data_IF_489901788126
#
_entry.id   IF_489901788126
#
_cell.length_a   1.000
_cell.length_b   1.000
_cell.length_c   1.000
_cell.angle_alpha   90.00
_cell.angle_beta   90.00
_cell.angle_gamma   90.00
#
_symmetry.space_group_name_H-M   'P 1'
#
loop_
_entity.id
_entity.type
_entity.pdbx_description
1 polymer ?
#
# COMPACT_ATOMS: atom_id res chain seq x y z
N UNK A 1 -11.93 24.94 -2.08
CA UNK A 1 -11.78 24.39 -2.70
C UNK A 1 -11.13 24.48 -4.26
N UNK A 2 -9.59 24.36 -4.29
CA UNK A 2 -8.87 24.55 -5.12
C UNK A 2 -8.66 23.51 -6.10
N UNK A 3 -9.36 23.43 -7.16
CA UNK A 3 -9.06 22.43 -8.71
C UNK A 3 -7.84 23.06 -9.02
N UNK A 4 -6.67 21.37 -9.04
CA UNK A 4 -5.75 21.58 -9.66
C UNK A 4 -6.45 21.25 -10.94
N UNK A 5 -6.52 22.54 -11.97
CA UNK A 5 -6.40 22.18 -13.50
C UNK A 5 -4.91 22.13 -13.80
N UNK A 6 -4.59 21.46 -14.68
CA UNK A 6 -3.46 20.76 -15.17
C UNK A 6 -3.92 20.57 -16.71
N UNK A 7 -3.31 21.74 -17.34
CA UNK A 7 -3.35 22.04 -18.76
C UNK A 7 -2.61 21.06 -19.12
N UNK A 8 -2.21 20.32 -20.68
CA UNK A 8 -2.25 19.13 -21.41
C UNK A 8 -0.65 19.23 -21.44
N UNK A 9 0.49 18.42 -20.92
CA UNK A 9 1.09 17.54 -21.02
C UNK A 9 1.70 16.73 -20.35
N UNK A 10 1.26 16.40 -19.16
CA UNK A 10 1.71 16.03 -17.79
C UNK A 10 1.15 14.34 -17.84
N UNK A 11 2.04 13.61 -16.94
CA UNK A 11 1.43 12.35 -16.48
C UNK A 11 0.11 12.54 -15.39
N UNK A 12 -0.97 12.03 -16.19
CA UNK A 12 -2.38 12.34 -15.79
C UNK A 12 -1.98 11.66 -14.38
N UNK A 13 -3.28 12.45 -13.23
CA UNK A 13 -3.20 12.29 -12.02
C UNK A 13 -2.81 10.86 -11.44
N UNK A 14 -2.39 10.55 -10.48
CA UNK A 14 -2.64 9.31 -9.80
C UNK A 14 -2.96 9.19 -8.06
N UNK A 15 -3.43 8.28 -7.86
CA UNK A 15 -3.32 7.70 -6.86
C UNK A 15 -2.80 6.89 -6.32
N UNK A 16 -2.05 6.74 -5.17
CA UNK A 16 -1.02 5.59 -4.47
C UNK A 16 -1.57 5.03 -3.25
N UNK A 17 -2.21 3.72 -3.57
CA UNK A 17 -3.03 3.01 -2.38
C UNK A 17 -2.03 1.95 -1.89
N UNK A 18 -1.72 1.78 -0.65
CA UNK A 18 -1.42 1.23 0.28
C UNK A 18 -2.42 0.14 0.73
N UNK A 19 -1.80 -1.13 0.17
CA UNK A 19 -2.97 -2.47 0.38
C UNK A 19 -2.43 -3.56 1.71
N UNK A 20 -1.68 -2.65 2.04
CA UNK A 20 -1.19 -3.58 3.67
C UNK A 20 -2.11 -3.26 4.55
N UNK A 21 -1.99 -3.84 5.54
CA UNK A 21 -3.33 -3.48 6.57
C UNK A 21 -2.92 -2.56 7.46
N UNK A 22 -4.29 -1.79 8.30
CA UNK A 22 -4.15 -0.69 8.69
C UNK A 22 -3.25 -0.80 9.84
N UNK A 23 -2.33 -2.03 10.41
CA UNK A 23 -1.43 -2.10 11.43
C UNK A 23 -0.40 -2.16 10.90
N UNK A 24 0.28 -2.42 9.79
CA UNK A 24 1.00 -2.57 8.79
C UNK A 24 1.38 -0.74 8.41
N UNK A 25 0.56 0.04 7.97
CA UNK A 25 0.66 1.07 7.22
C UNK A 25 0.85 2.27 8.96
N UNK A 26 0.54 1.72 10.28
CA UNK A 26 0.80 2.66 11.31
C UNK A 26 2.33 2.92 11.49
N UNK A 27 3.04 1.59 11.14
CA UNK A 27 4.38 1.40 11.70
C UNK A 27 5.05 2.05 10.19
N UNK A 28 4.71 2.35 8.95
CA UNK A 28 5.20 3.05 8.11
C UNK A 28 4.19 3.13 6.48
N UNK A 29 4.63 3.87 6.16
CA UNK A 29 3.88 3.98 4.49
C UNK A 29 4.59 5.17 3.67
N UNK A 30 4.19 4.87 2.55
CA UNK A 30 4.83 5.65 1.32
C UNK A 30 4.05 6.80 1.84
N UNK A 31 4.83 8.44 1.56
CA UNK A 31 4.39 10.11 1.71
C UNK A 31 2.79 9.73 0.49
N UNK A 32 2.26 10.41 0.95
CA UNK A 32 0.95 10.84 0.32
C UNK A 32 -0.35 9.13 -0.30
N UNK A 33 0.32 7.63 0.19
CA UNK A 33 -0.23 6.79 -0.18
C UNK A 33 -1.82 6.67 0.81
N UNK A 34 -2.75 6.43 0.11
CA UNK A 34 -4.24 6.17 0.68
C UNK A 34 -4.39 4.59 1.26
N UNK A 35 -5.49 4.32 2.14
CA UNK A 35 -5.68 3.11 1.95
C UNK A 35 -6.52 2.63 1.32
N UNK A 36 -6.75 1.07 0.67
CA UNK A 36 -7.44 0.46 0.06
C UNK A 36 -8.96 0.86 -0.01
N UNK A 37 -9.23 0.55 1.64
CA UNK A 37 -10.94 1.06 2.42
C UNK A 37 -10.95 2.25 1.91
N UNK A 38 -10.13 3.52 1.74
CA UNK A 38 -10.33 4.65 1.42
C UNK A 38 -10.58 5.29 0.14
N UNK A 39 -9.39 4.53 -0.90
CA UNK A 39 -9.84 4.58 -2.00
C UNK A 39 -11.06 3.86 -2.56
N UNK A 40 -11.61 3.04 -2.21
CA UNK A 40 -12.79 2.45 -2.48
C UNK A 40 -13.99 2.62 -2.02
N UNK A 41 -14.14 3.67 -1.01
CA UNK A 41 -15.16 4.26 -0.22
C UNK A 41 -15.27 5.75 -1.36
N UNK A 42 -14.17 6.59 -2.00
CA UNK A 42 -14.16 7.66 -2.51
C UNK A 42 -14.18 7.23 -4.33
N UNK A 43 -14.02 6.23 -4.20
CA UNK A 43 -14.07 5.97 -5.42
C UNK A 43 -14.82 6.42 -7.00
N UNK A 44 -15.89 6.58 -6.73
CA UNK A 44 -16.60 7.01 -7.70
C UNK A 44 -16.78 8.54 -7.14
N UNK A 45 -16.38 9.49 -5.88
CA UNK A 45 -16.28 10.65 -5.68
C UNK A 45 -15.25 11.32 -5.93
N UNK A 46 -13.68 10.58 -6.34
CA UNK A 46 -12.98 11.55 -6.25
C UNK A 46 -11.92 10.53 -7.32
N UNK A 47 -11.91 9.46 -7.15
CA UNK A 47 -10.84 8.57 -7.77
C UNK A 47 -11.08 8.19 -9.64
N UNK A 48 -12.20 8.50 -9.45
CA UNK A 48 -12.83 7.71 -10.74
C UNK A 48 -11.78 7.35 -12.33
N UNK A 49 -11.17 8.89 -12.61
CA UNK A 49 -10.54 9.15 -13.26
C UNK A 49 -8.94 9.22 -12.98
N UNK A 50 -8.44 8.90 -11.88
CA UNK A 50 -7.27 8.67 -11.77
C UNK A 50 -6.32 7.19 -12.25
N UNK A 51 -5.19 7.28 -12.50
CA UNK A 51 -4.34 6.23 -12.50
C UNK A 51 -4.27 5.85 -10.94
N UNK A 52 -4.79 4.38 -10.79
CA UNK A 52 -3.90 3.63 -9.41
C UNK A 52 -2.62 3.03 -9.69
N UNK A 53 -1.83 3.54 -8.57
CA UNK A 53 -0.54 2.79 -8.25
C UNK A 53 -0.64 1.75 -6.95
N UNK A 54 -0.66 0.57 -6.90
CA UNK A 54 -1.02 -0.18 -5.79
C UNK A 54 -0.04 -0.52 -5.27
N UNK A 55 0.54 -0.71 -3.68
CA UNK A 55 1.63 -1.21 -3.21
C UNK A 55 1.16 -2.02 -2.14
N UNK A 56 2.06 -3.26 -1.64
CA UNK A 56 2.16 -4.04 -0.36
C UNK A 56 3.69 -4.13 0.16
N UNK A 57 3.65 -5.08 0.30
CA UNK A 57 5.20 -5.36 0.82
C UNK A 57 6.19 -5.67 -0.21
N UNK A 58 5.69 -6.88 -0.94
CA UNK A 58 6.35 -7.21 -1.88
C UNK A 58 5.83 -6.81 -3.49
N UNK A 59 4.82 -6.44 -3.22
CA UNK A 59 4.22 -6.73 -4.56
C UNK A 59 2.85 -7.71 -4.72
N UNK A 60 2.81 -8.99 -4.38
CA UNK A 60 1.82 -9.90 -4.01
C UNK A 60 0.50 -9.67 -4.06
N UNK A 61 0.22 -8.79 -2.87
CA UNK A 61 -1.16 -8.34 -2.58
C UNK A 61 -1.82 -7.39 -3.46
N UNK A 62 -0.62 -6.58 -3.79
CA UNK A 62 -1.04 -5.26 -4.38
C UNK A 62 -0.94 -5.91 -5.99
N UNK A 63 -0.30 -6.88 -6.54
CA UNK A 63 -0.90 -7.14 -7.81
C UNK A 63 -2.45 -7.95 -8.20
N UNK A 64 -2.62 -8.65 -7.21
CA UNK A 64 -3.85 -8.93 -6.84
C UNK A 64 -5.13 -7.91 -6.80
N UNK A 65 -4.74 -6.96 -5.54
CA UNK A 65 -5.33 -5.52 -6.13
C UNK A 65 -5.72 -5.07 -7.55
N UNK A 66 -4.63 -5.09 -8.29
CA UNK A 66 -4.82 -4.50 -9.57
C UNK A 66 -5.79 -5.25 -10.41
N UNK A 67 -5.17 -6.55 -10.61
CA UNK A 67 -5.83 -7.44 -11.01
C UNK A 67 -7.60 -7.46 -11.17
N UNK A 68 -8.04 -7.54 -9.69
CA UNK A 68 -9.13 -6.65 -8.85
C UNK A 68 -9.77 -5.95 -9.96
N UNK A 69 -8.81 -4.74 -9.54
CA UNK A 69 -9.79 -3.39 -9.97
C UNK A 69 -9.48 -3.04 -11.41
N UNK A 70 -9.26 -3.67 -12.47
CA UNK A 70 -8.62 -4.01 -13.95
C UNK A 70 -9.58 -4.91 -14.64
N UNK A 71 -10.16 -6.11 -14.17
CA UNK A 71 -11.30 -6.78 -14.64
C UNK A 71 -12.16 -6.40 -13.83
N UNK A 72 -12.89 -5.96 -12.95
CA UNK A 72 -14.43 -5.61 -12.21
C UNK A 72 -14.39 -4.42 -12.40
N UNK A 73 -13.96 -2.97 -12.41
CA UNK A 73 -13.88 -1.86 -12.47
C UNK A 73 -13.29 -0.73 -14.18
N UNK A 74 -12.46 -1.76 -14.64
CA UNK A 74 -12.11 -1.18 -15.63
C UNK A 74 -11.24 -0.02 -15.39
N UNK A 75 -10.18 -0.19 -13.96
CA UNK A 75 -9.31 1.09 -13.85
C UNK A 75 -8.14 0.84 -14.52
N UNK A 76 -7.58 2.11 -15.10
CA UNK A 76 -6.03 2.07 -14.97
C UNK A 76 -5.28 1.44 -13.85
N UNK A 77 -4.62 0.37 -13.60
CA UNK A 77 -4.32 0.39 -12.35
C UNK A 77 -3.18 -0.84 -12.82
N UNK A 78 -1.86 -0.43 -11.52
CA UNK A 78 -0.57 -0.37 -11.83
C UNK A 78 0.29 -1.12 -10.64
N UNK A 79 0.91 -1.79 -10.72
CA UNK A 79 1.50 -2.66 -9.07
C UNK A 79 2.59 -2.22 -9.59
N UNK A 80 2.95 -0.93 -8.31
CA UNK A 80 4.65 -1.03 -7.85
C UNK A 80 5.43 -1.90 -7.24
N UNK A 81 6.54 -2.37 -8.61
CA UNK A 81 7.54 -3.55 -8.50
C UNK A 81 7.97 -3.52 -7.37
N UNK A 82 8.34 -4.81 -6.69
CA UNK A 82 8.82 -4.76 -5.72
C UNK A 82 8.25 -4.14 -4.37
N UNK A 83 7.26 -2.80 -4.30
CA UNK A 83 6.77 -2.39 -3.35
C UNK A 83 7.13 -1.54 -2.63
N UNK A 84 7.03 -1.78 -0.91
CA UNK A 84 7.40 -0.83 -0.15
C UNK A 84 8.74 -1.47 0.11
N UNK A 85 9.51 -2.36 0.02
CA UNK A 85 10.77 -2.85 0.00
C UNK A 85 11.43 -2.64 -0.92
N UNK A 86 11.20 -2.85 -2.33
CA UNK A 86 11.62 -2.12 -3.85
C UNK A 86 12.03 -0.02 -2.87
N UNK A 87 11.05 0.77 -2.76
CA UNK A 87 10.81 1.31 -2.04
C UNK A 87 11.99 1.74 -1.35
N UNK A 88 12.21 1.37 -0.73
CA UNK A 88 12.99 1.58 0.19
C UNK A 88 14.95 1.57 -0.09
N UNK A 89 14.58 0.78 -1.37
CA UNK A 89 16.26 0.11 -2.04
C UNK A 89 16.07 0.99 -3.06
N UNK A 90 15.32 1.93 -3.57
CA UNK A 90 15.06 3.06 -4.30
C UNK A 90 15.60 4.70 -3.88
N UNK A 91 15.35 4.62 -2.15
CA UNK A 91 16.06 5.43 -1.74
C UNK A 91 14.86 6.45 -1.30
N UNK A 92 13.80 6.19 -1.43
CA UNK A 92 12.41 6.46 -1.05
C UNK A 92 12.21 6.50 0.60
N UNK A 93 11.48 7.88 1.10
CA UNK A 93 11.37 8.09 2.09
C UNK A 93 10.13 7.23 2.90
N UNK A 94 10.17 6.81 4.07
CA UNK A 94 8.81 6.41 4.73
C UNK A 94 8.04 7.67 5.66
N UNK A 95 6.99 7.24 5.69
CA UNK A 95 6.22 8.04 7.33
C UNK A 95 5.94 7.22 7.97
N UNK A 96 5.33 7.23 9.33
CA UNK A 96 4.61 7.07 10.43
C UNK A 96 3.27 7.38 10.24
N UNK A 97 2.39 5.61 10.23
CA UNK A 97 1.04 6.08 10.19
C UNK A 97 0.28 6.55 11.23
N UNK A 98 -0.06 8.20 11.09
CA UNK A 98 -0.42 8.50 12.25
C UNK A 98 -0.25 9.90 12.35
N UNK A 99 1.14 9.88 12.73
CA UNK A 99 2.34 11.26 13.12
C UNK A 99 2.17 11.92 11.30
N UNK A 100 2.34 11.29 10.43
CA UNK A 100 3.38 11.78 8.93
C UNK A 100 4.34 11.64 9.22
N UNK A 101 5.24 11.69 10.33
CA UNK A 101 6.61 11.99 10.48
C UNK A 101 7.13 11.14 9.68
N UNK A 102 8.92 11.37 9.63
CA UNK A 102 9.81 9.97 8.70
C UNK A 102 10.30 9.05 9.62
N UNK A 103 10.36 8.18 9.02
CA UNK A 103 10.72 6.83 10.09
C UNK A 103 11.50 6.25 8.94
N UNK A 104 12.24 5.23 9.67
CA UNK A 104 13.25 4.26 9.00
C UNK A 104 12.13 2.92 9.05
N UNK A 105 10.93 2.79 10.03
CA UNK A 105 10.95 1.66 10.20
C UNK A 105 9.83 1.11 9.62
N UNK A 106 9.98 -0.21 9.33
CA UNK A 106 9.25 -1.21 8.16
C UNK A 106 8.64 -2.20 7.85
N UNK A 107 7.08 -2.37 8.19
CA UNK A 107 6.70 -3.89 8.94
C UNK A 107 7.24 -4.94 7.48
N UNK A 108 7.54 -6.36 7.40
CA UNK A 108 8.01 -6.84 6.82
C UNK A 108 6.99 -8.50 7.77
N UNK A 109 6.71 -9.20 6.31
CA UNK A 109 5.49 -10.48 6.47
C UNK A 109 6.52 -10.69 7.92
N UNK A 110 7.64 -10.61 8.07
CA UNK A 110 8.50 -11.73 9.21
C UNK A 110 9.87 -11.90 9.48
N UNK A 111 11.03 -12.57 9.80
CA UNK A 111 12.14 -12.74 10.00
C UNK A 111 13.34 -12.68 8.67
N UNK A 112 12.42 -13.90 8.23
CA UNK A 112 12.97 -13.71 6.74
C UNK A 112 13.06 -12.82 5.50
N UNK A 113 11.81 -12.21 5.48
CA UNK A 113 11.60 -11.21 4.91
C UNK A 113 12.22 -9.56 5.16
N UNK A 114 13.16 -9.82 6.39
CA UNK A 114 13.81 -8.53 6.74
C UNK A 114 14.84 -7.66 5.40
N UNK A 115 14.54 -7.83 4.21
CA UNK A 115 15.15 -7.39 3.35
C UNK A 115 14.70 -6.10 2.50
N UNK A 116 14.61 -5.00 3.56
CA UNK A 116 14.58 -3.58 3.29
C UNK A 116 15.86 -2.88 3.30
N UNK A 117 16.29 -2.15 2.40
CA UNK A 117 17.33 -1.52 2.52
C UNK A 117 18.18 -1.23 3.54
N UNK A 118 19.38 -1.50 3.51
CA UNK A 118 20.50 -0.84 4.62
C UNK A 118 20.10 0.40 5.31
N UNK A 119 20.13 1.06 6.79
CA UNK A 119 19.50 1.96 7.58
C UNK A 119 17.59 1.83 7.82
N UNK A 120 17.46 0.80 7.12
CA UNK A 120 15.51 0.76 7.38
C UNK A 120 15.34 -0.88 8.75
N UNK A 121 14.73 -0.08 9.26
CA UNK A 121 14.85 -1.19 10.79
C UNK A 121 13.32 -2.34 10.49
N UNK A 122 13.39 -3.27 9.63
CA UNK A 122 12.32 -4.27 9.84
C UNK A 122 11.84 -4.94 10.88
N UNK A 123 10.63 -4.36 11.24
CA UNK A 123 10.00 -4.70 12.10
C UNK A 123 8.52 -6.03 11.57
N UNK A 124 7.94 -6.95 12.29
CA UNK A 124 7.22 -8.35 11.83
C UNK A 124 6.10 -8.20 13.52
N UNK A 125 4.97 -8.49 13.12
CA UNK A 125 4.27 -8.75 14.40
C UNK A 125 4.50 -10.20 14.63
N UNK A 126 4.90 -10.18 16.28
CA UNK A 126 5.09 -11.79 16.88
C UNK A 126 4.14 -12.14 17.01
N UNK A 127 3.15 -12.46 16.14
CA UNK A 127 1.83 -13.25 16.40
C UNK A 127 2.25 -15.09 15.74
N UNK A 128 2.80 -16.09 16.26
CA UNK A 128 3.17 -17.50 15.68
C UNK A 128 1.43 -17.86 16.11
N UNK A 129 0.61 -18.19 14.85
CA UNK A 129 -0.28 -19.05 15.01
C UNK A 129 -2.21 -18.44 15.17
N UNK A 130 -2.37 -17.26 15.82
CA UNK A 130 -3.69 -16.85 16.17
C UNK A 130 -4.22 -16.58 15.10
N UNK A 131 -3.59 -15.85 13.98
CA UNK A 131 -4.51 -15.60 12.85
C UNK A 131 -5.14 -16.24 12.13
N UNK A 132 -4.32 -17.49 11.44
CA UNK A 132 -4.56 -18.63 10.87
C UNK A 132 -5.65 -19.37 11.69
N UNK A 133 -5.72 -19.61 12.45
CA UNK A 133 -6.10 -20.73 13.59
C UNK A 133 -7.16 -19.84 13.25
N UNK A 134 -7.54 -18.94 13.73
CA UNK A 134 -9.17 -17.57 13.63
C UNK A 134 -10.05 -18.10 12.35
N UNK A 135 -9.38 -18.24 10.72
CA UNK A 135 -9.88 -18.26 9.91
C UNK A 135 -9.66 -20.00 9.78
N UNK A 136 -9.32 -20.74 10.39
CA UNK A 136 -9.67 -21.58 9.99
C UNK A 136 -10.53 -22.58 11.14
N UNK A 137 -10.94 -22.11 12.48
CA UNK A 137 -11.84 -22.76 13.38
C UNK A 137 -13.14 -21.63 13.30
N UNK A 138 -13.05 -20.26 12.73
CA UNK A 138 -14.46 -19.69 13.01
C UNK A 138 -14.57 -19.10 11.05
N UNK A 139 -14.05 -19.76 9.94
CA UNK A 139 -14.74 -19.62 8.44
C UNK A 139 -15.78 -20.55 8.12
N UNK A 140 -16.94 -20.95 9.13
CA UNK A 140 -18.26 -20.57 8.08
C UNK A 140 -19.10 -20.21 9.21
N UNK A 141 -19.94 -19.03 9.00
CA UNK A 141 -21.40 -18.86 8.54
C UNK A 141 -21.85 -18.22 8.08
#
# INVERSE_FOLDING_TARGET
AERRASSGTGTPPYVLVDVRTADERVVSSIPGSISSVEYESDFDAKYRDERVVAYCTIGYRSGKYVEKLTREKGVDAYNLRGSVLAWTHAGGELVEGGTGEKTTRVHTFGKKWALARSGYDSVWFNAPVVSYVKNLLFGRR
#
